data_IF_517759091839
#
_entry.id   IF_517759091839
#
_cell.length_a   1.000
_cell.length_b   1.000
_cell.length_c   1.000
_cell.angle_alpha   90.00
_cell.angle_beta   90.00
_cell.angle_gamma   90.00
#
_symmetry.space_group_name_H-M   'P 1'
#
loop_
_entity.id
_entity.type
_entity.pdbx_description
1 polymer ?
#
# COMPACT_ATOMS: atom_id res chain seq x y z
N UNK A 1 -46.18 -3.23 5.43
CA UNK A 1 -45.68 -2.41 4.63
C UNK A 1 -44.21 -3.09 4.92
N UNK A 2 -43.61 -4.72 4.44
CA UNK A 2 -42.69 -4.90 4.88
C UNK A 2 -41.23 -4.72 4.81
N UNK A 3 -40.47 -4.66 5.68
CA UNK A 3 -39.26 -4.49 5.58
C UNK A 3 -38.85 -5.72 4.65
N UNK A 4 -38.37 -5.05 3.19
CA UNK A 4 -37.43 -6.10 2.81
C UNK A 4 -36.35 -6.18 3.08
N UNK A 5 -35.48 -7.17 3.69
CA UNK A 5 -33.74 -7.95 4.11
C UNK A 5 -33.03 -7.61 3.27
N UNK A 6 -32.54 -6.44 3.57
CA UNK A 6 -31.45 -6.80 2.83
C UNK A 6 -30.27 -7.58 2.78
N UNK A 7 -30.73 -8.98 1.95
CA UNK A 7 -29.58 -9.91 2.17
C UNK A 7 -28.39 -9.16 1.23
N UNK A 8 -27.37 -9.90 1.96
CA UNK A 8 -25.76 -9.37 1.32
C UNK A 8 -25.49 -9.84 -0.48
N UNK A 9 -25.50 -8.81 -1.13
CA UNK A 9 -25.45 -9.47 -2.79
C UNK A 9 -24.34 -10.69 -2.78
N UNK A 10 -23.45 -11.18 -2.21
CA UNK A 10 -22.48 -12.45 -1.72
C UNK A 10 -23.26 -13.40 -1.43
N UNK A 11 -23.88 -13.34 -0.64
CA UNK A 11 -24.78 -14.83 0.44
C UNK A 11 -25.69 -15.29 -0.80
N UNK A 12 -26.47 -14.49 -1.54
CA UNK A 12 -27.53 -14.62 -2.59
C UNK A 12 -26.25 -15.50 -3.66
N UNK A 13 -25.64 -14.61 -4.74
CA UNK A 13 -25.35 -14.33 -5.87
C UNK A 13 -24.05 -15.94 -5.96
N UNK A 14 -23.22 -15.83 -4.88
CA UNK A 14 -21.91 -16.61 -4.74
C UNK A 14 -21.96 -17.60 -3.23
N UNK A 15 -21.91 -17.44 -2.44
CA UNK A 15 -22.24 -17.98 -1.29
C UNK A 15 -21.92 -19.62 -1.77
N UNK A 16 -21.27 -20.48 -1.12
CA UNK A 16 -21.43 -21.59 -1.82
C UNK A 16 -21.71 -22.46 -2.89
N UNK A 17 -21.33 -21.44 -4.25
CA UNK A 17 -21.80 -21.01 -5.59
C UNK A 17 -20.82 -22.57 -6.23
N UNK A 18 -21.11 -23.39 -6.73
CA UNK A 18 -19.84 -24.24 -7.41
C UNK A 18 -20.40 -24.14 -9.40
N UNK A 19 -19.30 -23.97 -9.62
CA UNK A 19 -19.72 -23.95 -11.01
C UNK A 19 -18.71 -24.64 -11.93
N UNK A 20 -19.36 -25.15 -13.14
CA UNK A 20 -18.03 -25.75 -13.99
C UNK A 20 -18.34 -25.42 -15.32
N UNK A 21 -16.98 -24.97 -15.74
CA UNK A 21 -17.14 -24.52 -17.18
C UNK A 21 -16.39 -24.65 -18.06
N UNK A 22 -16.80 -24.97 -19.34
CA UNK A 22 -15.88 -25.18 -20.23
C UNK A 22 -14.90 -23.84 -21.30
N UNK A 23 -13.66 -23.82 -21.56
CA UNK A 23 -13.09 -22.99 -22.56
C UNK A 23 -12.83 -23.35 -23.78
N UNK A 24 -13.57 -23.18 -24.61
CA UNK A 24 -14.02 -23.47 -25.89
C UNK A 24 -12.13 -22.58 -26.66
N UNK A 25 -11.09 -23.97 -27.24
CA UNK A 25 -9.64 -23.77 -27.86
C UNK A 25 -9.67 -24.58 -28.75
N UNK A 26 -8.79 -23.80 -29.54
CA UNK A 26 -8.33 -24.15 -30.84
C UNK A 26 -6.88 -24.94 -30.39
N UNK A 27 -6.86 -26.04 -30.49
CA UNK A 27 -5.48 -26.96 -30.71
C UNK A 27 -4.64 -26.37 -31.75
N UNK A 28 -3.59 -27.23 -31.74
CA UNK A 28 -1.93 -27.00 -32.91
C UNK A 28 -3.05 -27.36 -34.51
N UNK A 29 -4.00 -27.86 -34.61
CA UNK A 29 -4.37 -28.47 -35.91
C UNK A 29 -5.95 -28.19 -36.73
N UNK A 30 -6.22 -27.26 -35.59
CA UNK A 30 -7.80 -26.36 -35.79
C UNK A 30 -8.85 -26.79 -35.46
N UNK A 31 -9.03 -28.47 -34.06
CA UNK A 31 -9.82 -28.96 -33.48
C UNK A 31 -10.23 -28.46 -32.19
N UNK A 32 -11.50 -28.26 -32.15
CA UNK A 32 -11.87 -27.70 -30.73
C UNK A 32 -11.47 -28.78 -29.52
N UNK A 33 -10.88 -28.20 -28.71
CA UNK A 33 -10.52 -28.81 -27.47
C UNK A 33 -11.34 -28.25 -26.47
N UNK A 34 -12.12 -28.63 -25.81
CA UNK A 34 -12.57 -28.22 -24.00
C UNK A 34 -11.90 -28.16 -22.93
N UNK A 35 -10.98 -27.18 -22.82
CA UNK A 35 -10.67 -27.14 -21.22
C UNK A 35 -11.77 -27.32 -20.50
N UNK A 36 -11.71 -28.07 -19.49
CA UNK A 36 -12.88 -28.33 -18.39
C UNK A 36 -12.49 -27.69 -17.19
N UNK A 37 -12.99 -26.77 -16.50
CA UNK A 37 -12.45 -26.23 -15.38
C UNK A 37 -13.64 -26.44 -14.23
N UNK A 38 -13.39 -26.37 -12.80
CA UNK A 38 -14.32 -26.60 -11.77
C UNK A 38 -13.91 -24.90 -10.95
N UNK A 39 -15.31 -24.68 -10.64
CA UNK A 39 -14.65 -23.39 -8.93
C UNK A 39 -15.84 -23.69 -8.41
N UNK A 40 -15.48 -23.05 -7.08
CA UNK A 40 -16.23 -23.13 -5.64
C UNK A 40 -15.81 -22.52 -4.91
N UNK A 41 -17.08 -21.15 -4.44
CA UNK A 41 -16.87 -20.14 -3.98
C UNK A 41 -17.33 -20.28 -2.84
N UNK A 42 -16.29 -21.11 -1.92
CA UNK A 42 -16.82 -21.39 -0.40
C UNK A 42 -17.36 -20.39 0.89
N UNK A 43 -16.74 -19.72 0.98
CA UNK A 43 -16.96 -18.70 1.38
C UNK A 43 -16.53 -17.07 1.22
N UNK A 44 -16.96 -16.03 1.76
CA UNK A 44 -16.97 -14.85 1.20
C UNK A 44 -15.32 -13.96 0.84
N UNK A 45 -14.15 -14.79 1.29
CA UNK A 45 -12.91 -14.51 0.33
C UNK A 45 -12.38 -16.16 0.20
N UNK A 46 -13.20 -16.93 0.14
CA UNK A 46 -12.08 -18.33 -0.41
C UNK A 46 -12.90 -18.52 -1.80
N UNK A 47 -11.57 -19.50 -2.70
CA UNK A 47 -12.22 -19.89 -3.88
C UNK A 47 -11.55 -21.46 -3.67
N UNK A 48 -12.19 -22.37 -3.82
CA UNK A 48 -11.59 -23.53 -4.12
C UNK A 48 -11.60 -24.00 -5.40
N UNK A 49 -10.83 -24.72 -6.17
CA UNK A 49 -11.11 -25.02 -7.90
C UNK A 49 -10.39 -25.83 -8.58
N UNK A 50 -10.37 -26.71 -9.25
CA UNK A 50 -9.38 -27.82 -9.61
C UNK A 50 -9.71 -27.70 -11.52
N UNK A 51 -8.60 -28.31 -12.30
CA UNK A 51 -8.56 -27.97 -13.95
C UNK A 51 -8.43 -29.60 -14.58
N UNK A 52 -9.28 -29.61 -14.90
CA UNK A 52 -9.47 -30.87 -15.55
C UNK A 52 -9.19 -31.27 -17.03
N UNK A 53 -8.82 -29.93 -17.56
CA UNK A 53 -7.78 -29.93 -19.02
C UNK A 53 -7.33 -28.65 -19.58
N UNK A 54 -6.36 -28.69 -20.55
CA UNK A 54 -5.53 -27.77 -20.93
C UNK A 54 -4.32 -28.28 -20.56
N UNK A 55 -2.95 -27.27 -20.85
CA UNK A 55 -1.99 -27.15 -20.25
C UNK A 55 -1.48 -27.60 -18.81
N UNK A 56 -2.72 -27.24 -17.83
CA UNK A 56 -2.47 -27.14 -16.63
C UNK A 56 -3.72 -28.40 -15.53
N UNK A 57 -4.00 -29.52 -16.82
CA UNK A 57 -4.98 -30.80 -16.03
C UNK A 57 -4.19 -31.27 -15.36
N UNK A 58 -4.60 -31.47 -14.04
CA UNK A 58 -4.39 -31.78 -12.49
C UNK A 58 -4.06 -31.08 -11.51
N UNK A 59 -4.72 -29.91 -11.81
CA UNK A 59 -3.84 -29.01 -10.62
C UNK A 59 -5.46 -28.62 -10.00
N UNK A 60 -5.00 -28.79 -8.36
CA UNK A 60 -6.30 -28.46 -7.40
C UNK A 60 -5.44 -27.38 -6.38
N UNK A 61 -6.76 -26.23 -6.70
CA UNK A 61 -5.74 -25.14 -6.09
C UNK A 61 -6.96 -24.47 -4.76
N UNK A 62 -6.76 -23.75 -3.85
CA UNK A 62 -7.51 -22.90 -3.14
C UNK A 62 -6.78 -21.37 -2.67
N UNK A 63 -7.59 -20.28 -2.63
CA UNK A 63 -7.11 -19.25 -2.80
C UNK A 63 -7.91 -18.01 -2.22
N UNK A 64 -7.52 -17.46 -1.29
CA UNK A 64 -7.79 -15.97 -1.21
C UNK A 64 -8.17 -14.46 -2.03
N UNK A 65 -9.83 -15.06 -2.31
CA UNK A 65 -10.05 -14.28 -3.54
C UNK A 65 -10.63 -12.85 -2.95
N UNK A 66 -10.63 -11.98 -4.12
CA UNK A 66 -11.58 -10.56 -3.98
C UNK A 66 -12.56 -10.74 -5.03
N UNK A 67 -13.80 -10.50 -3.99
CA UNK A 67 -15.60 -10.38 -4.81
C UNK A 67 -15.49 -9.02 -5.15
N UNK A 68 -15.60 -8.54 -6.39
CA UNK A 68 -16.50 -7.44 -6.46
C UNK A 68 -17.69 -7.28 -7.16
N UNK A 69 -19.06 -6.75 -6.69
CA UNK A 69 -20.13 -6.85 -7.21
C UNK A 69 -20.19 -5.70 -8.36
N UNK A 70 -20.38 -5.81 -9.61
CA UNK A 70 -20.37 -5.03 -10.59
C UNK A 70 -21.85 -4.29 -10.94
N UNK A 71 -22.91 -5.72 -11.04
CA UNK A 71 -24.50 -5.87 -10.83
C UNK A 71 -24.94 -6.83 -10.27
N UNK A 72 -25.56 -6.47 -9.17
CA UNK A 72 -26.02 -7.30 -8.12
C UNK A 72 -27.35 -8.33 -9.20
N UNK A 73 -27.31 -9.67 -8.51
CA UNK A 73 -27.83 -10.68 -9.92
C UNK A 73 -27.56 -11.04 -10.74
N UNK A 74 -26.62 -10.11 -11.23
CA UNK A 74 -26.28 -10.40 -12.73
C UNK A 74 -24.71 -10.33 -13.10
N UNK A 75 -23.77 -9.51 -12.54
CA UNK A 75 -22.27 -9.68 -12.22
C UNK A 75 -21.39 -9.22 -11.32
N UNK A 76 -20.21 -10.38 -11.70
CA UNK A 76 -19.54 -10.37 -10.52
C UNK A 76 -17.87 -10.40 -11.31
N UNK A 77 -17.21 -9.65 -10.83
CA UNK A 77 -15.27 -10.01 -10.98
C UNK A 77 -14.73 -10.54 -9.62
N UNK A 78 -14.01 -11.76 -9.32
CA UNK A 78 -13.46 -12.80 -8.79
C UNK A 78 -12.09 -12.61 -9.18
N UNK A 79 -11.00 -12.03 -8.06
CA UNK A 79 -9.47 -11.62 -8.39
C UNK A 79 -8.67 -12.08 -6.91
N UNK A 80 -7.34 -12.74 -7.84
CA UNK A 80 -6.62 -13.63 -7.19
C UNK A 80 -5.54 -13.44 -7.68
N UNK A 81 -4.25 -13.74 -6.44
CA UNK A 81 -2.91 -13.75 -6.71
C UNK A 81 -2.56 -15.39 -6.47
N UNK A 82 -1.78 -16.26 -6.82
CA UNK A 82 -1.29 -17.58 -6.65
C UNK A 82 0.38 -17.18 -6.59
N UNK A 83 0.52 -18.77 -5.75
CA UNK A 83 1.72 -18.96 -5.32
C UNK A 83 2.58 -19.44 -6.17
N UNK A 84 2.53 -19.28 -7.53
CA UNK A 84 3.19 -19.52 -8.47
C UNK A 84 3.17 -17.62 -9.14
N UNK A 85 2.91 -16.40 -8.62
CA UNK A 85 2.99 -15.43 -9.04
C UNK A 85 1.80 -15.24 -9.94
N UNK A 86 0.79 -15.78 -10.56
CA UNK A 86 0.10 -15.75 -11.29
C UNK A 86 -1.23 -14.82 -11.43
N UNK A 87 -1.56 -14.04 -12.05
CA UNK A 87 -2.70 -13.15 -11.53
C UNK A 87 -3.62 -13.53 -12.51
N UNK A 88 -5.26 -13.83 -11.40
CA UNK A 88 -6.42 -14.24 -12.07
C UNK A 88 -7.65 -13.25 -12.16
N UNK A 89 -8.37 -12.76 -12.70
CA UNK A 89 -9.13 -12.25 -12.54
C UNK A 89 -10.42 -13.11 -13.88
N UNK A 90 -11.39 -12.87 -13.30
CA UNK A 90 -12.54 -13.62 -13.45
C UNK A 90 -13.84 -13.05 -13.33
N UNK A 91 -14.66 -12.98 -14.61
CA UNK A 91 -16.07 -12.13 -14.61
C UNK A 91 -17.03 -13.20 -14.43
N UNK A 92 -17.81 -13.49 -13.83
CA UNK A 92 -18.76 -14.57 -13.77
C UNK A 92 -20.33 -13.57 -14.29
N UNK A 93 -21.04 -13.52 -15.60
CA UNK A 93 -21.82 -13.16 -16.08
C UNK A 93 -22.97 -14.25 -15.59
N UNK A 94 -23.97 -13.65 -14.69
CA UNK A 94 -24.93 -15.18 -14.71
C UNK A 94 -26.12 -15.36 -15.14
N UNK A 95 -26.59 -14.12 -16.15
CA UNK A 95 -27.55 -14.15 -17.20
C UNK A 95 -27.56 -14.52 -18.36
N UNK A 96 -26.30 -14.71 -19.05
CA UNK A 96 -25.44 -15.49 -19.88
C UNK A 96 -24.78 -16.69 -19.43
N UNK A 97 -24.90 -17.00 -18.58
CA UNK A 97 -24.45 -18.35 -18.11
C UNK A 97 -22.54 -18.50 -18.45
N UNK A 98 -21.95 -17.15 -18.99
CA UNK A 98 -20.93 -17.10 -19.44
C UNK A 98 -19.56 -16.72 -18.32
N UNK A 99 -18.48 -17.34 -18.03
CA UNK A 99 -17.14 -16.38 -17.41
C UNK A 99 -16.45 -16.00 -18.47
N UNK A 100 -15.60 -15.01 -18.60
CA UNK A 100 -14.44 -13.58 -19.02
C UNK A 100 -13.44 -14.04 -17.87
N UNK A 101 -12.20 -14.29 -18.88
CA UNK A 101 -11.41 -14.87 -17.59
C UNK A 101 -10.02 -13.79 -18.27
N UNK A 102 -9.09 -13.16 -17.21
CA UNK A 102 -7.40 -12.79 -17.54
C UNK A 102 -6.91 -13.73 -16.95
N UNK A 103 -6.27 -14.75 -17.69
CA UNK A 103 -4.99 -15.00 -16.45
C UNK A 103 -3.37 -14.84 -16.91
N UNK A 104 -3.07 -14.35 -16.11
CA UNK A 104 -1.48 -13.55 -15.95
C UNK A 104 -0.83 -14.55 -15.80
N UNK A 105 -0.15 -15.59 -16.66
CA UNK A 105 0.64 -16.75 -16.15
C UNK A 105 2.35 -16.12 -15.78
N UNK A 106 2.71 -16.39 -14.66
CA UNK A 106 4.32 -15.67 -14.63
C UNK A 106 4.72 -16.76 -15.61
N UNK A 107 6.76 -16.58 -15.54
CA UNK A 107 7.52 -17.03 -16.67
C UNK A 107 7.26 -18.27 -16.23
N UNK A 108 7.39 -18.37 -15.02
CA UNK A 108 7.83 -19.85 -14.14
C UNK A 108 6.58 -20.74 -14.63
N UNK A 109 5.44 -20.29 -14.29
CA UNK A 109 4.35 -21.12 -14.45
C UNK A 109 4.13 -21.52 -15.34
N UNK A 110 4.32 -20.47 -16.57
CA UNK A 110 3.88 -20.64 -18.07
C UNK A 110 4.97 -21.36 -18.40
N UNK A 111 6.12 -21.09 -18.44
CA UNK A 111 7.38 -21.92 -19.60
C UNK A 111 7.20 -23.75 -18.67
N UNK A 112 6.88 -23.83 -17.11
CA UNK A 112 7.15 -24.88 -16.43
C UNK A 112 5.65 -25.83 -16.17
N UNK A 113 4.91 -25.79 -17.08
CA UNK A 113 3.17 -25.84 -16.76
C UNK A 113 3.35 -27.44 -15.84
N UNK A 114 3.73 -28.06 -16.60
CA UNK A 114 4.25 -29.38 -15.71
C UNK A 114 4.85 -29.78 -14.16
N UNK A 115 5.54 -28.26 -13.76
CA UNK A 115 5.90 -28.15 -12.14
C UNK A 115 4.74 -27.82 -11.43
N UNK A 116 3.78 -26.96 -12.54
CA UNK A 116 2.54 -26.51 -11.67
C UNK A 116 1.40 -27.27 -11.18
N UNK A 117 1.45 -28.62 -11.63
CA UNK A 117 0.65 -29.42 -11.15
C UNK A 117 0.61 -29.97 -10.10
N UNK A 118 -0.80 -30.66 -9.58
CA UNK A 118 -0.34 -30.85 -8.32
C UNK A 118 -1.63 -30.54 -7.28
N UNK A 119 -1.44 -30.08 -6.24
CA UNK A 119 -2.49 -29.90 -5.10
C UNK A 119 -1.64 -28.98 -4.45
N UNK A 120 -2.23 -27.79 -3.98
CA UNK A 120 -1.90 -26.92 -3.21
C UNK A 120 -1.03 -27.42 -1.68
N UNK A 121 -2.82 -28.42 -0.96
CA UNK A 121 -2.49 -29.43 0.05
C UNK A 121 -1.64 -30.03 0.54
N UNK A 122 -0.45 -30.41 -0.83
CA UNK A 122 1.03 -31.32 -0.45
C UNK A 122 2.22 -30.36 -0.09
N UNK A 123 2.62 -29.97 0.70
CA UNK A 123 4.06 -29.34 1.16
C UNK A 123 4.32 -29.16 0.16
N UNK A 124 5.22 -30.33 -0.61
CA UNK A 124 6.25 -29.72 -1.91
C UNK A 124 5.97 -29.30 -3.08
N UNK A 125 4.22 -29.96 -3.55
CA UNK A 125 3.91 -28.93 -4.50
C UNK A 125 3.75 -27.57 -4.62
N UNK A 126 3.34 -27.42 -2.98
CA UNK A 126 3.19 -25.55 -2.86
C UNK A 126 5.09 -25.05 -3.02
N UNK A 127 5.92 -26.20 -2.06
CA UNK A 127 7.47 -25.43 -2.49
C UNK A 127 7.79 -25.29 -3.59
N UNK A 128 7.39 -26.13 -4.22
CA UNK A 128 8.03 -26.69 -5.97
C UNK A 128 7.08 -24.92 -6.94
N UNK A 129 5.75 -24.65 -6.62
CA UNK A 129 5.12 -23.86 -6.68
C UNK A 129 6.07 -22.26 -6.73
N UNK A 130 6.19 -21.85 -5.16
CA UNK A 130 7.15 -20.65 -4.75
C UNK A 130 8.08 -20.31 -5.27
N UNK A 131 8.92 -22.13 -5.78
CA UNK A 131 10.04 -21.94 -6.23
C UNK A 131 9.41 -20.90 -8.36
N UNK A 132 8.72 -21.49 -8.88
CA UNK A 132 8.40 -20.98 -9.95
C UNK A 132 7.96 -19.61 -9.66
N UNK A 133 7.71 -19.17 -8.95
CA UNK A 133 7.46 -17.43 -8.66
C UNK A 133 8.58 -16.71 -8.65
N UNK A 134 10.09 -17.23 -8.70
CA UNK A 134 11.06 -16.58 -8.76
C UNK A 134 11.52 -16.57 -9.79
N UNK A 135 10.85 -17.62 -10.91
CA UNK A 135 11.82 -17.18 -12.43
C UNK A 135 11.00 -16.29 -13.02
N UNK A 136 11.93 -15.27 -13.26
CA UNK A 136 11.73 -14.50 -14.62
C UNK A 136 11.17 -12.77 -13.63
N UNK A 137 10.68 -11.93 -14.10
CA UNK A 137 10.33 -10.45 -13.41
C UNK A 137 9.05 -10.33 -13.61
N UNK A 138 8.17 -9.21 -12.70
CA UNK A 138 6.62 -8.93 -13.17
C UNK A 138 6.34 -8.81 -13.94
N UNK A 139 6.93 -8.02 -15.08
CA UNK A 139 6.61 -8.27 -16.71
C UNK A 139 7.01 -9.17 -17.67
N UNK A 140 7.36 -10.03 -17.19
CA UNK A 140 7.76 -11.48 -17.78
C UNK A 140 6.18 -12.36 -17.65
N UNK A 141 4.59 -11.87 -18.24
CA UNK A 141 3.87 -12.64 -18.29
C UNK A 141 3.47 -13.44 -19.14
N UNK A 142 2.69 -14.18 -19.34
CA UNK A 142 1.98 -14.38 -20.52
C UNK A 142 0.56 -14.26 -20.23
N UNK A 143 0.10 -13.31 -21.22
CA UNK A 143 -1.69 -13.47 -20.78
C UNK A 143 -2.15 -13.66 -21.68
N UNK A 144 -3.15 -14.80 -21.06
CA UNK A 144 -4.52 -15.43 -21.90
C UNK A 144 -5.92 -15.21 -21.50
N UNK A 145 -6.34 -14.20 -22.10
CA UNK A 145 -7.46 -13.56 -21.90
C UNK A 145 -8.43 -14.82 -22.70
N UNK A 146 -9.58 -15.28 -22.54
CA UNK A 146 -10.41 -16.39 -22.57
C UNK A 146 -11.34 -16.14 -22.28
N UNK A 147 -12.80 -16.82 -23.06
CA UNK A 147 -13.93 -17.19 -22.55
C UNK A 147 -14.77 -18.14 -22.24
N UNK A 148 -15.42 -18.77 -21.15
CA UNK A 148 -15.93 -20.06 -21.02
C UNK A 148 -17.88 -20.35 -20.89
N UNK A 149 -18.28 -21.41 -21.70
CA UNK A 149 -19.41 -21.65 -21.26
C UNK A 149 -19.57 -22.11 -20.22
N UNK A 150 -20.39 -21.98 -19.60
CA UNK A 150 -20.79 -22.43 -17.78
C UNK A 150 -21.50 -24.19 -18.26
N UNK A 151 -21.15 -24.86 -18.38
CA UNK A 151 -21.76 -25.88 -18.37
C UNK A 151 -22.73 -26.85 -17.28
N UNK A 152 -22.42 -26.24 -15.72
CA UNK A 152 -23.08 -26.83 -14.66
C UNK A 152 -23.18 -25.42 -13.18
N UNK A 153 -23.94 -25.77 -12.76
CA UNK A 153 -24.21 -24.47 -11.73
C UNK A 153 -25.19 -25.27 -10.43
N UNK A 154 -24.59 -25.40 -9.08
CA UNK A 154 -25.04 -25.61 -8.02
C UNK A 154 -24.19 -25.14 -6.90
N UNK A 155 -24.98 -25.82 -5.54
CA UNK A 155 -24.69 -25.25 -4.37
C UNK A 155 -24.17 -26.53 -3.54
N UNK A 156 -23.03 -26.06 -3.10
CA UNK A 156 -22.09 -26.87 -1.74
C UNK A 156 -20.86 -27.72 -2.94
N UNK A 157 -19.95 -27.98 -1.90
CA UNK A 157 -18.69 -28.51 -2.23
C UNK A 157 -18.41 -28.65 -3.95
N UNK A 158 -19.14 -29.88 -3.90
CA UNK A 158 -19.25 -31.04 -5.03
C UNK A 158 -17.93 -32.34 -4.80
N UNK A 159 -17.40 -32.09 -5.64
CA UNK A 159 -16.33 -33.32 -5.11
C UNK A 159 -14.85 -32.78 -4.86
N UNK A 160 -14.82 -31.41 -4.74
CA UNK A 160 -13.72 -30.74 -4.02
C UNK A 160 -13.97 -30.59 -2.89
N UNK A 161 -12.36 -30.84 -2.50
CA UNK A 161 -12.17 -30.80 -1.12
C UNK A 161 -12.19 -29.34 0.03
N UNK A 162 -13.02 -29.50 1.38
CA UNK A 162 -12.70 -27.97 1.75
C UNK A 162 -11.69 -27.82 2.53
N UNK A 163 -12.00 -26.53 2.48
CA UNK A 163 -10.22 -25.82 2.84
C UNK A 163 -10.81 -24.61 4.37
N UNK A 164 -10.32 -24.51 5.33
CA UNK A 164 -10.65 -24.13 6.40
C UNK A 164 -9.69 -22.63 6.54
N UNK A 165 -10.51 -21.28 6.81
CA UNK A 165 -10.40 -20.31 6.70
C UNK A 165 -8.91 -19.91 6.90
N UNK A 166 -8.79 -20.56 8.23
CA UNK A 166 -7.08 -20.62 8.76
C UNK A 166 -6.38 -20.38 7.54
N UNK A 167 -5.93 -21.15 6.63
CA UNK A 167 -4.89 -21.89 6.06
C UNK A 167 -4.45 -20.52 5.39
N UNK A 168 -3.31 -20.63 5.14
CA UNK A 168 -2.29 -19.47 4.49
C UNK A 168 -2.30 -19.60 3.25
N UNK A 169 -2.59 -18.29 2.51
CA UNK A 169 -2.59 -18.73 0.98
C UNK A 169 -1.63 -17.34 0.95
N UNK A 170 -1.23 -17.06 -0.14
CA UNK A 170 -0.26 -15.89 -0.87
C UNK A 170 -0.58 -14.43 -0.08
N UNK A 171 -0.49 -13.85 1.07
CA UNK A 171 -0.87 -12.64 1.57
C UNK A 171 -1.20 -11.28 0.76
N UNK A 172 -2.99 -11.67 0.86
CA UNK A 172 -3.47 -10.15 0.20
C UNK A 172 -3.54 -9.71 2.44
N UNK A 173 -2.32 -9.05 2.30
CA UNK A 173 -2.32 -8.09 3.90
C UNK A 173 -4.16 -7.67 4.28
N UNK A 174 -4.27 -8.12 5.36
CA UNK A 174 -5.60 -8.03 5.75
C UNK A 174 -6.34 -6.02 5.42
N UNK A 175 -5.30 -5.36 5.16
CA UNK A 175 -5.64 -4.14 5.51
C UNK A 175 -6.05 -3.21 4.59
N UNK A 176 -7.41 -4.03 3.85
CA UNK A 176 -7.86 -3.15 2.97
C UNK A 176 -9.10 -3.20 3.19
N UNK A 177 -10.15 -3.84 4.42
CA UNK A 177 -10.98 -3.59 4.86
C UNK A 177 -10.69 -2.97 6.44
N UNK A 178 -10.88 -1.91 6.18
CA UNK A 178 -11.02 -1.23 7.88
C UNK A 178 -12.47 -1.44 8.15
N UNK A 179 -12.65 -2.20 9.09
CA UNK A 179 -13.70 -2.24 9.85
C UNK A 179 -14.20 -0.78 10.41
N UNK A 180 -14.80 0.18 10.47
CA UNK A 180 -15.03 1.49 10.88
C UNK A 180 -14.54 1.83 12.25
N UNK A 181 -15.02 0.19 13.18
CA UNK A 181 -14.80 0.65 14.25
C UNK A 181 -13.37 0.46 15.58
N UNK A 182 -12.55 -0.15 13.87
CA UNK A 182 -11.15 -0.39 14.44
C UNK A 182 -10.73 0.97 14.19
N UNK A 183 -10.83 2.18 13.18
CA UNK A 183 -10.02 3.24 12.88
C UNK A 183 -9.72 4.38 14.11
N UNK A 184 -10.65 3.96 15.13
CA UNK A 184 -9.89 5.14 16.33
C UNK A 184 -9.31 4.81 17.28
N UNK A 185 -9.26 3.11 17.39
CA UNK A 185 -8.84 2.22 18.92
C UNK A 185 -7.35 2.15 18.83
N UNK A 186 -6.56 2.83 18.26
CA UNK A 186 -4.96 2.36 18.46
C UNK A 186 -4.05 3.70 18.34
N UNK A 187 -3.83 4.67 19.42
CA UNK A 187 -2.73 5.13 20.01
C UNK A 187 -1.65 4.22 20.21
N UNK A 188 -1.42 3.09 19.10
CA UNK A 188 -0.14 2.48 19.44
C UNK A 188 1.45 3.76 19.25
N UNK A 189 1.25 4.27 20.25
CA UNK A 189 2.42 5.37 20.23
C UNK A 189 4.00 4.59 19.43
N UNK A 190 3.64 2.98 19.46
CA UNK A 190 5.18 2.29 19.33
C UNK A 190 5.68 1.80 17.82
N UNK A 191 6.07 2.57 17.19
CA UNK A 191 6.37 2.11 15.70
C UNK A 191 7.09 0.93 15.65
N UNK A 192 6.43 0.02 14.82
CA UNK A 192 6.79 -1.35 14.57
C UNK A 192 8.17 -1.33 13.79
N UNK A 193 9.13 -2.48 14.00
CA UNK A 193 10.24 -2.73 13.35
C UNK A 193 9.27 -3.71 12.03
N UNK A 194 9.69 -3.55 10.98
CA UNK A 194 9.51 -4.32 9.89
C UNK A 194 10.36 -4.98 9.04
N UNK A 195 10.21 -5.75 8.39
CA UNK A 195 11.17 -7.00 7.68
C UNK A 195 10.93 -5.86 6.14
N UNK A 196 12.30 -5.57 5.89
CA UNK A 196 12.27 -5.01 4.61
C UNK A 196 12.22 -6.41 3.72
N UNK A 197 11.41 -6.46 2.81
CA UNK A 197 10.79 -7.17 1.39
C UNK A 197 11.44 -6.73 0.31
N UNK A 198 11.75 -5.61 -0.03
CA UNK A 198 11.68 -4.74 -1.13
C UNK A 198 13.34 -4.55 -1.71
N UNK A 199 13.14 -3.76 -2.65
CA UNK A 199 14.69 -3.71 -2.93
C UNK A 199 15.68 -2.76 -2.06
N UNK A 200 16.42 -3.30 -1.43
CA UNK A 200 17.44 -2.26 -0.45
C UNK A 200 17.90 -1.22 -0.75
N UNK A 201 18.67 -1.65 -2.18
CA UNK A 201 19.27 -0.65 -3.03
C UNK A 201 18.51 0.82 -3.26
N UNK A 202 17.23 0.79 -3.60
CA UNK A 202 15.97 1.68 -3.88
C UNK A 202 15.66 1.99 -2.58
N UNK A 203 15.34 1.42 -0.92
CA UNK A 203 15.52 2.39 0.01
C UNK A 203 16.54 3.13 0.46
N UNK A 204 17.43 2.24 0.27
CA UNK A 204 18.75 3.10 0.69
C UNK A 204 18.77 4.65 -0.07
N UNK A 205 18.41 4.78 -1.71
CA UNK A 205 18.59 6.25 -2.40
C UNK A 205 17.24 6.74 -1.80
N UNK A 206 16.33 6.37 -1.28
CA UNK A 206 15.21 7.38 -0.66
C UNK A 206 15.47 7.73 0.59
N UNK A 207 16.17 6.46 1.74
CA UNK A 207 16.89 7.45 2.61
C UNK A 207 17.87 8.46 2.26
N UNK A 208 18.94 8.35 1.57
CA UNK A 208 19.56 9.54 1.34
C UNK A 208 18.79 10.91 0.95
N UNK A 209 17.89 11.06 -0.16
CA UNK A 209 17.05 11.95 -0.45
C UNK A 209 16.60 12.60 0.87
N UNK A 210 15.83 11.88 1.22
CA UNK A 210 15.19 12.40 2.45
C UNK A 210 16.24 13.09 3.51
N UNK A 211 17.65 12.67 3.76
CA UNK A 211 18.68 13.43 4.35
C UNK A 211 18.80 14.41 3.80
N UNK A 212 19.39 14.43 2.47
CA UNK A 212 19.68 15.67 1.53
C UNK A 212 18.41 16.48 1.96
N UNK A 213 17.30 16.61 1.79
CA UNK A 213 16.15 17.44 2.30
C UNK A 213 16.11 18.28 3.25
N UNK A 214 16.66 17.51 4.83
CA UNK A 214 17.13 17.76 6.15
C UNK A 214 17.81 18.42 6.21
N UNK A 215 18.47 18.00 5.59
CA UNK A 215 20.20 18.85 5.31
C UNK A 215 19.71 20.37 4.49
N UNK A 216 18.90 20.24 3.58
CA UNK A 216 18.81 21.56 2.78
C UNK A 216 17.53 22.34 3.44
N UNK A 217 16.78 22.05 4.25
CA UNK A 217 16.20 22.51 4.79
C UNK A 217 16.41 23.41 6.57
N UNK A 218 17.69 22.77 6.72
CA UNK A 218 18.08 23.00 8.08
C UNK A 218 18.89 23.88 7.77
N UNK A 219 19.89 23.73 6.94
CA UNK A 219 20.66 24.98 6.46
C UNK A 219 20.21 26.31 5.76
N UNK A 220 18.95 25.94 5.61
CA UNK A 220 17.94 26.91 4.94
C UNK A 220 17.27 28.08 5.86
N UNK A 221 17.17 27.11 7.34
CA UNK A 221 16.82 27.99 8.99
C UNK A 221 18.14 28.47 9.31
N UNK A 222 18.97 27.78 9.26
CA UNK A 222 20.32 28.30 9.56
C UNK A 222 20.88 29.82 9.17
N UNK A 223 20.85 29.86 7.77
CA UNK A 223 20.96 31.23 6.69
C UNK A 223 19.78 32.45 7.23
N UNK A 224 19.03 31.88 7.39
CA UNK A 224 17.80 32.73 7.48
C UNK A 224 17.72 33.33 8.95
N UNK A 225 18.59 32.82 9.85
CA UNK A 225 18.77 33.15 11.53
C UNK A 225 19.79 34.26 11.15
N UNK A 226 21.17 33.81 10.86
CA UNK A 226 22.05 34.38 10.50
C UNK A 226 21.96 35.93 9.69
N UNK A 227 21.10 35.72 8.82
CA UNK A 227 20.37 36.63 8.05
C UNK A 227 19.64 38.34 8.54
N UNK A 228 18.97 37.50 9.50
CA UNK A 228 18.03 38.51 10.70
C UNK A 228 18.98 39.23 11.65
N UNK A 229 19.39 37.85 12.31
CA UNK A 229 20.74 38.94 13.19
C UNK A 229 22.01 39.65 12.60
N UNK A 230 21.73 39.90 11.32
CA UNK A 230 23.09 40.97 10.98
C UNK A 230 22.14 42.10 10.52
N UNK A 231 20.80 41.77 9.78
CA UNK A 231 19.75 43.21 9.62
C UNK A 231 19.59 44.18 11.18
N UNK A 232 19.40 43.13 12.39
CA UNK A 232 18.91 43.83 13.43
C UNK A 232 20.26 44.59 14.01
N UNK A 233 21.74 44.06 13.57
CA UNK A 233 22.81 44.83 13.67
C UNK A 233 22.95 45.99 13.00
N UNK A 234 22.52 46.17 11.58
CA UNK A 234 22.82 47.01 11.30
C UNK A 234 21.74 48.40 11.44
N UNK A 235 20.77 48.02 11.99
CA UNK A 235 19.95 49.29 12.58
C UNK A 235 19.91 50.05 14.05
N UNK A 236 20.97 49.04 14.23
CA UNK A 236 22.10 49.84 15.31
C UNK A 236 23.10 50.54 15.31
N UNK A 237 23.04 51.29 14.24
CA UNK A 237 24.01 52.37 13.80
C UNK A 237 23.46 53.65 13.59
N UNK A 238 23.47 55.01 14.52
CA UNK A 238 23.22 55.53 14.67
C UNK A 238 23.22 56.92 13.13
N UNK A 239 21.97 57.53 12.39
CA UNK A 239 22.37 58.29 11.38
C UNK A 239 22.80 59.66 12.43
N UNK A 240 23.44 60.63 11.39
CA UNK A 240 24.05 61.82 12.52
C UNK A 240 22.98 62.58 13.27
N UNK A 241 23.68 63.22 14.01
CA UNK A 241 22.63 63.85 15.04
C UNK A 241 21.31 65.19 14.62
N UNK A 242 20.33 64.22 15.08
CA UNK A 242 19.16 65.07 15.25
C UNK A 242 18.07 64.53 16.48
N UNK A 243 17.56 65.57 16.63
CA UNK A 243 17.08 65.24 18.80
C UNK A 243 16.22 64.49 18.40
N UNK A 244 16.05 63.29 19.91
CA UNK A 244 15.96 62.59 20.63
C UNK A 244 14.39 62.54 19.74
N UNK A 245 13.64 61.09 19.27
CA UNK A 245 13.13 60.46 20.19
C UNK A 245 12.55 59.21 19.42
N UNK A 246 12.34 58.06 19.80
CA UNK A 246 12.16 56.33 19.41
C UNK A 246 13.35 55.70 19.76
N UNK A 247 14.46 55.90 20.64
CA UNK A 247 15.38 54.42 20.68
C UNK A 247 14.16 53.40 20.11
N UNK A 248 15.07 52.30 19.58
CA UNK A 248 14.36 50.78 19.87
C UNK A 248 14.35 50.32 20.95
N UNK A 249 12.89 49.77 21.12
CA UNK A 249 12.57 49.38 22.31
C UNK A 249 13.54 48.10 22.79
N UNK A 250 13.53 47.75 24.21
CA UNK A 250 14.43 46.53 24.96
C UNK A 250 14.12 45.74 24.37
N UNK A 251 12.38 45.32 24.04
CA UNK A 251 11.23 44.41 23.57
C UNK A 251 11.60 44.02 22.45
N UNK A 252 12.01 44.94 21.52
CA UNK A 252 11.83 44.84 20.01
C UNK A 252 13.17 43.85 19.93
N UNK A 253 14.06 44.36 20.60
CA UNK A 253 15.69 43.53 20.39
C UNK A 253 15.51 42.27 21.55
N UNK A 254 15.09 42.10 22.52
CA UNK A 254 14.94 40.76 22.63
C UNK A 254 13.96 39.70 22.25
N UNK A 255 12.98 39.94 21.30
CA UNK A 255 12.05 39.05 20.21
C UNK A 255 12.93 38.95 19.19
N UNK A 256 13.74 39.69 18.82
CA UNK A 256 14.78 39.29 17.33
C UNK A 256 15.52 38.66 18.17
N UNK A 257 15.86 38.38 19.22
CA UNK A 257 17.16 37.34 19.68
C UNK A 257 16.08 36.20 20.22
N UNK A 258 15.37 35.99 20.18
CA UNK A 258 14.29 34.90 20.37
C UNK A 258 14.03 34.04 18.89
N UNK A 259 14.01 35.20 18.31
CA UNK A 259 14.05 34.27 16.66
C UNK A 259 14.65 33.72 15.99
N UNK A 260 16.10 34.76 16.35
CA UNK A 260 17.05 34.20 15.66
C UNK A 260 17.55 32.91 16.27
N UNK A 261 17.19 32.75 17.88
CA UNK A 261 17.81 31.19 18.19
C UNK A 261 16.23 30.18 18.04
N UNK A 262 15.61 30.62 18.10
CA UNK A 262 14.26 29.57 17.13
C UNK A 262 14.66 29.10 15.78
N UNK A 263 15.40 30.15 14.85
CA UNK A 263 15.35 29.68 13.78
C UNK A 263 16.95 28.51 13.48
N UNK A 264 17.77 28.95 14.66
CA UNK A 264 19.42 28.36 14.51
C UNK A 264 19.20 27.14 14.94
N UNK A 265 18.48 27.07 16.25
CA UNK A 265 18.37 25.37 17.03
C UNK A 265 17.19 25.12 16.03
N UNK A 266 15.84 25.19 15.24
CA UNK A 266 15.39 24.15 14.32
C UNK A 266 16.13 23.67 12.74
N UNK A 267 16.43 24.82 12.46
CA UNK A 267 17.89 24.08 11.49
C UNK A 267 18.89 23.16 12.00
N UNK A 268 19.39 23.50 13.29
CA UNK A 268 20.47 22.63 13.61
C UNK A 268 20.01 21.22 14.17
N UNK A 269 18.84 21.44 14.72
CA UNK A 269 17.78 20.27 15.00
C UNK A 269 17.47 19.32 14.13
N UNK A 270 17.35 20.07 12.65
CA UNK A 270 16.94 19.38 11.58
C UNK A 270 18.33 18.54 10.97
N UNK A 271 19.05 19.48 11.35
CA UNK A 271 20.12 18.65 10.01
C UNK A 271 20.23 17.56 11.67
N UNK A 272 20.93 17.68 12.93
CA UNK A 272 21.17 16.53 13.70
C UNK A 272 20.09 15.40 13.41
N UNK A 273 18.95 15.69 13.77
CA UNK A 273 17.70 14.53 13.74
C UNK A 273 17.71 13.62 12.23
N UNK A 274 18.07 14.60 11.27
CA UNK A 274 18.59 13.92 9.57
C UNK A 274 19.49 12.71 9.50
N UNK A 275 20.26 13.31 9.80
CA UNK A 275 21.71 12.77 10.33
C UNK A 275 21.54 11.48 11.23
N UNK A 276 21.52 11.98 12.13
CA UNK A 276 20.91 10.14 12.96
C UNK A 276 20.12 9.29 12.87
N UNK A 277 19.22 9.79 11.96
CA UNK A 277 18.11 8.91 11.37
C UNK A 277 18.27 8.15 9.77
N UNK A 278 19.32 8.51 9.06
CA UNK A 278 20.04 8.18 7.91
C UNK A 278 21.10 7.28 8.29
N UNK A 279 21.85 7.48 9.42
CA UNK A 279 22.66 6.45 9.72
C UNK A 279 21.97 5.26 10.61
N UNK A 280 20.95 5.33 11.23
CA UNK A 280 20.34 4.81 12.10
C UNK A 280 19.23 4.00 11.33
N UNK A 281 19.25 4.21 9.59
CA UNK A 281 18.39 3.71 8.73
C UNK A 281 19.08 2.89 7.60
N UNK A 282 20.20 3.13 7.77
CA UNK A 282 21.11 2.38 6.84
C UNK A 282 21.77 0.97 7.67
N UNK A 283 22.09 1.00 9.20
CA UNK A 283 22.17 0.03 9.86
C UNK A 283 20.89 -0.96 9.77
N UNK A 284 19.48 -0.65 9.98
CA UNK A 284 18.75 -1.68 9.91
C UNK A 284 18.05 -1.77 8.73
N UNK A 285 18.56 -0.80 7.32
CA UNK A 285 18.32 -2.06 6.38
C UNK A 285 19.89 -3.00 6.01
N UNK A 286 20.86 -2.74 6.58
CA UNK A 286 21.95 -3.84 6.18
C UNK A 286 21.48 -5.25 7.38
N UNK A 287 20.57 -5.12 8.45
CA UNK A 287 20.07 -6.36 8.48
C UNK A 287 18.58 -6.68 8.26
N UNK A 288 18.13 -5.81 6.82
CA UNK A 288 16.69 -6.51 6.28
C UNK A 288 15.66 -6.10 7.34
N UNK A 289 15.93 -4.83 8.01
CA UNK A 289 15.26 -4.31 8.67
C UNK A 289 14.67 -2.59 8.37
N UNK A 290 13.31 -2.45 8.73
CA UNK A 290 12.86 -1.10 8.65
C UNK A 290 12.28 -0.49 9.70
N UNK A 291 12.56 0.34 11.07
CA UNK A 291 11.95 0.95 11.36
C UNK A 291 11.03 2.51 11.01
N UNK A 292 9.83 2.70 10.66
CA UNK A 292 8.75 3.72 10.17
C UNK A 292 9.44 5.09 11.32
N UNK A 293 9.38 6.12 10.71
CA UNK A 293 9.65 7.63 11.62
C UNK A 293 8.13 8.23 11.76
N UNK A 294 7.55 7.56 12.61
CA UNK A 294 6.24 8.96 13.13
C UNK A 294 6.28 10.02 13.73
N UNK A 295 7.61 10.51 14.30
CA UNK A 295 7.37 11.30 15.22
C UNK A 295 8.22 12.53 14.86
N UNK A 296 9.21 11.81 14.40
CA UNK A 296 10.44 13.26 13.67
C UNK A 296 9.86 14.22 12.77
N UNK A 297 9.28 13.51 11.67
CA UNK A 297 8.05 14.19 10.60
C UNK A 297 6.91 15.29 11.31
N UNK A 298 6.05 14.64 12.20
CA UNK A 298 4.88 15.29 12.91
C UNK A 298 5.83 16.45 13.65
N UNK A 299 7.09 16.20 14.27
CA UNK A 299 7.30 16.93 15.43
C UNK A 299 8.16 18.08 14.56
N UNK A 300 8.72 18.00 13.57
CA UNK A 300 9.05 19.44 12.64
C UNK A 300 7.85 19.91 12.18
N UNK A 301 6.87 19.33 11.79
CA UNK A 301 5.37 19.93 11.21
C UNK A 301 5.16 21.13 12.27
N UNK A 302 5.07 20.50 13.48
CA UNK A 302 4.78 21.20 14.62
C UNK A 302 5.83 22.03 15.07
N UNK A 303 6.88 22.49 15.20
CA UNK A 303 7.22 23.58 15.21
C UNK A 303 7.32 24.26 14.42
N UNK A 304 7.43 23.95 12.83
CA UNK A 304 7.30 25.16 11.68
C UNK A 304 6.20 26.02 12.09
N UNK A 305 4.75 25.04 12.25
CA UNK A 305 3.69 25.77 12.31
C UNK A 305 3.75 26.06 13.67
N UNK A 306 4.01 26.45 14.77
CA UNK A 306 4.22 26.94 15.98
C UNK A 306 5.18 28.08 15.73
N UNK A 307 6.45 28.45 14.94
CA UNK A 307 6.98 29.06 14.49
C UNK A 307 6.29 30.49 13.87
N UNK A 308 5.76 29.80 12.78
CA UNK A 308 4.87 30.67 11.64
C UNK A 308 3.46 31.02 12.43
N UNK A 309 2.56 30.24 13.17
CA UNK A 309 2.02 30.47 14.17
C UNK A 309 2.36 31.75 15.38
N UNK A 310 3.09 31.92 16.07
CA UNK A 310 4.28 32.67 16.80
C UNK A 310 4.10 34.24 15.97
N UNK A 311 4.99 33.71 14.88
CA UNK A 311 4.98 35.35 13.88
C UNK A 311 3.76 36.25 13.49
N UNK A 312 3.13 35.27 13.08
CA UNK A 312 1.93 35.65 12.72
C UNK A 312 0.78 36.40 13.77
N UNK A 313 1.28 35.94 14.65
CA UNK A 313 0.02 36.27 15.89
C UNK A 313 0.76 38.00 16.42
N UNK A 314 2.11 37.81 16.33
CA UNK A 314 2.72 39.24 16.70
C UNK A 314 2.24 40.58 15.83
N UNK A 315 2.32 39.93 14.21
CA UNK A 315 2.21 40.54 13.43
C UNK A 315 0.76 41.60 13.39
N UNK A 316 -0.80 40.59 13.86
CA UNK A 316 -1.87 40.87 13.80
C UNK A 316 -1.78 41.95 15.56
N UNK A 317 -1.21 41.17 16.35
CA UNK A 317 -1.34 42.38 17.75
C UNK A 317 -0.79 43.43 17.67
N UNK A 318 0.54 43.87 17.34
CA UNK A 318 1.18 44.89 16.46
C UNK A 318 -0.01 46.30 15.72
N UNK A 319 -1.05 45.59 14.61
CA UNK A 319 -2.03 45.64 14.33
C UNK A 319 -2.96 46.88 14.90
N UNK A 320 -3.46 45.76 16.09
CA UNK A 320 -4.43 46.32 17.02
C UNK A 320 -3.86 47.36 17.80
N UNK A 321 -2.49 47.48 18.39
CA UNK A 321 -1.91 48.22 19.13
C UNK A 321 -2.24 49.40 18.91
N UNK A 322 -1.70 49.51 17.88
CA UNK A 322 -1.96 50.95 16.65
C UNK A 322 -3.50 51.67 16.54
N UNK A 323 -4.33 51.03 16.32
CA UNK A 323 -5.89 51.37 16.34
C UNK A 323 -6.75 51.99 17.27
N UNK A 324 -5.87 51.80 18.96
CA UNK A 324 -6.51 52.26 19.83
C UNK A 324 -5.52 53.40 20.45
#
# INVERSE_FOLDING_TARGET
MTALATEFPFAKDLQDLHLVYDYNVQDAHGNLEKWRYEIWFSSEDRVVYKIHGGPMAGRTNFQTCSFQCIRPGELWQCNWLEETGTVISLVYDIPRKRITTLLAFSKGHWGNAQAALGDKRNPADLERWRGLARIGIQTDRHMLPRQADIVDVFKGKGDLEPVEQSWPTFEVSPAFYPNKLQMFSRLRLRTPILKNSGSTARDHLASERTFLAWLRTGLGFVALGIAVERFSQFELIPPPPAPADKGISEDQKDKSEDLVLGLLATGSGSIVYGTTRYFSNMRMLEKGLYKPSFYGAGGLSVAVVGLTGAAYWEIVRSKQKDKD
#
